data_IF_169282785109
#
_entry.id   IF_169282785109
#
_cell.length_a   1.000
_cell.length_b   1.000
_cell.length_c   1.000
_cell.angle_alpha   90.00
_cell.angle_beta   90.00
_cell.angle_gamma   90.00
#
_symmetry.space_group_name_H-M   'P 1'
#
loop_
_entity.id
_entity.type
_entity.pdbx_description
1 polymer ?
#
# COMPACT_ATOMS: atom_id res chain seq x y z
N UNK A 1 -9.80 -23.62 8.81
CA UNK A 1 -9.97 -23.55 7.52
C UNK A 1 -9.27 -24.02 6.41
N UNK A 2 -8.86 -24.62 5.28
CA UNK A 2 -8.21 -25.04 4.41
C UNK A 2 -8.64 -24.66 3.22
N UNK A 3 -7.48 -23.60 2.61
CA UNK A 3 -8.27 -22.84 1.60
C UNK A 3 -7.27 -23.17 0.26
N UNK A 4 -7.92 -23.53 -0.77
CA UNK A 4 -7.92 -24.50 -1.75
C UNK A 4 -7.81 -23.67 -3.23
N UNK A 5 -8.54 -22.23 -2.93
CA UNK A 5 -8.57 -21.18 -4.05
C UNK A 5 -7.52 -20.48 -4.44
N UNK A 6 -6.25 -20.40 -4.51
CA UNK A 6 -5.14 -19.46 -4.24
C UNK A 6 -4.96 -18.69 -5.24
N UNK A 7 -5.65 -19.67 -6.44
CA UNK A 7 -5.59 -19.40 -8.07
C UNK A 7 -6.42 -18.38 -8.53
N UNK A 8 -7.82 -18.47 -8.07
CA UNK A 8 -8.53 -17.22 -8.15
C UNK A 8 -7.77 -15.92 -7.43
N UNK A 9 -7.49 -16.29 -6.21
CA UNK A 9 -7.24 -14.92 -5.71
C UNK A 9 -6.10 -14.87 -4.47
N UNK A 10 -5.00 -14.34 -3.97
CA UNK A 10 -4.09 -14.26 -2.95
C UNK A 10 -5.37 -14.02 -1.86
N UNK A 11 -5.51 -15.33 -0.86
CA UNK A 11 -6.17 -15.24 -0.09
C UNK A 11 -5.80 -15.83 1.27
N UNK A 12 -5.19 -15.56 2.38
CA UNK A 12 -5.46 -14.17 2.75
C UNK A 12 -4.19 -13.66 2.07
N UNK A 13 -4.19 -12.33 1.83
CA UNK A 13 -3.07 -11.66 2.09
C UNK A 13 -2.16 -11.82 3.49
N UNK A 14 -0.82 -11.47 2.94
CA UNK A 14 0.15 -11.30 4.40
C UNK A 14 -0.08 -10.19 5.09
N UNK A 15 -0.01 -10.36 6.38
CA UNK A 15 -0.33 -9.23 7.55
C UNK A 15 0.39 -7.84 7.04
N UNK A 16 1.45 -7.70 6.60
CA UNK A 16 1.91 -7.01 6.32
C UNK A 16 1.42 -5.31 4.96
N UNK A 17 0.45 -6.39 3.83
CA UNK A 17 -0.14 -5.97 3.01
C UNK A 17 -1.48 -4.67 3.90
N UNK A 18 -1.91 -5.38 4.33
CA UNK A 18 -3.06 -4.55 5.26
C UNK A 18 -2.52 -3.38 6.24
N UNK A 19 -1.07 -3.66 6.72
CA UNK A 19 -0.83 -2.81 7.58
C UNK A 19 -0.25 -1.38 6.37
N UNK A 20 0.71 -1.94 5.12
CA UNK A 20 1.09 -0.80 4.63
C UNK A 20 -0.16 -0.05 3.59
N UNK A 21 -1.33 -0.43 3.25
CA UNK A 21 -2.56 0.14 2.90
C UNK A 21 -2.91 0.89 3.86
N UNK A 22 -3.49 -0.03 5.56
CA UNK A 22 -3.86 1.27 6.22
C UNK A 22 -2.41 2.62 6.46
N UNK A 23 -2.07 2.30 6.74
CA UNK A 23 -0.88 3.42 7.07
C UNK A 23 -0.33 4.21 5.80
N UNK A 24 -0.89 3.59 4.29
CA UNK A 24 -0.98 4.53 3.39
C UNK A 24 -1.96 5.72 3.81
N UNK A 25 -3.20 4.98 4.18
CA UNK A 25 -4.59 5.83 4.15
C UNK A 25 -4.67 6.64 5.02
N UNK A 26 -3.63 6.38 6.61
CA UNK A 26 -3.82 7.02 7.56
C UNK A 26 -2.87 8.21 7.41
N UNK A 27 -1.28 7.94 6.75
CA UNK A 27 -0.38 8.99 7.18
C UNK A 27 0.04 9.64 5.45
N UNK A 28 -0.02 8.15 4.92
CA UNK A 28 0.73 8.89 3.16
C UNK A 28 0.18 9.75 2.48
N UNK A 29 -1.39 9.09 2.10
CA UNK A 29 -2.30 9.83 1.29
C UNK A 29 -2.27 11.08 0.29
N UNK A 30 -0.70 10.57 -0.04
CA UNK A 30 -0.41 11.77 -1.05
C UNK A 30 -0.11 11.11 -2.44
N UNK A 31 -0.35 12.11 -3.57
CA UNK A 31 -0.48 11.45 -5.19
C UNK A 31 1.28 11.53 -5.51
N UNK A 32 2.06 10.42 -5.84
CA UNK A 32 3.28 11.06 -6.17
C UNK A 32 3.52 11.47 -7.20
N UNK A 33 4.49 12.33 -7.53
CA UNK A 33 4.47 13.77 -8.50
C UNK A 33 3.48 14.81 -9.05
N UNK A 34 2.82 14.70 -7.98
CA UNK A 34 1.39 15.91 -8.33
C UNK A 34 1.98 16.98 -8.00
N UNK A 35 2.85 16.97 -6.76
CA UNK A 35 3.20 18.54 -6.26
C UNK A 35 4.70 18.43 -5.18
N UNK A 36 5.11 19.53 -5.05
CA UNK A 36 6.30 19.32 -3.79
C UNK A 36 5.83 19.10 -2.20
N UNK A 37 4.28 19.31 -1.99
CA UNK A 37 4.12 18.85 -0.80
C UNK A 37 4.44 17.72 -0.03
N UNK A 38 5.01 17.98 1.25
CA UNK A 38 5.25 16.92 2.24
C UNK A 38 4.58 15.32 1.85
N UNK A 39 3.47 15.62 1.78
CA UNK A 39 2.70 14.01 1.29
C UNK A 39 3.29 13.56 0.34
N UNK A 40 3.46 14.14 -0.71
CA UNK A 40 3.50 13.99 -2.19
C UNK A 40 4.77 13.67 -2.17
N UNK A 41 5.58 14.32 -1.80
CA UNK A 41 6.93 13.57 -1.49
C UNK A 41 7.11 12.48 -0.84
N UNK A 42 7.02 12.66 0.56
CA UNK A 42 6.63 10.94 0.68
C UNK A 42 5.90 9.65 -0.11
N UNK A 43 4.97 9.89 -0.46
CA UNK A 43 4.34 8.89 -1.52
C UNK A 43 5.26 8.70 -2.56
N UNK A 44 6.09 9.44 -3.10
CA UNK A 44 7.03 9.05 -4.15
C UNK A 44 8.33 8.59 -3.73
N UNK A 45 8.80 8.67 -2.50
CA UNK A 45 9.67 7.74 -2.11
C UNK A 45 9.30 6.48 -1.91
N UNK A 46 8.27 6.20 -1.79
CA UNK A 46 7.52 4.83 -1.37
C UNK A 46 7.63 4.09 -2.85
N UNK A 47 7.08 5.05 -3.69
CA UNK A 47 7.00 4.09 -5.13
C UNK A 47 8.17 4.49 -5.72
N UNK A 48 9.06 5.21 -6.02
CA UNK A 48 10.46 5.51 -6.42
C UNK A 48 11.82 5.46 -5.70
N UNK A 49 11.94 5.13 -4.38
CA UNK A 49 12.94 4.74 -3.92
C UNK A 49 12.97 3.17 -3.14
#
# INVERSE_FOLDING_TARGET
MIYFDNAATSWPKPAGVAAAVAGFITDGGGNPGRSGHRKAIEAGRVVYS
#
